data_IF_738571989248
#
_entry.id   IF_738571989248
#
_cell.length_a   1.000
_cell.length_b   1.000
_cell.length_c   1.000
_cell.angle_alpha   90.00
_cell.angle_beta   90.00
_cell.angle_gamma   90.00
#
_symmetry.space_group_name_H-M   'P 1'
#
loop_
_entity.id
_entity.type
_entity.pdbx_description
1 polymer ?
#
# COMPACT_ATOMS: atom_id res chain seq x y z
N UNK A 1 -10.18 1.57 -5.10
CA UNK A 1 -9.94 1.53 -5.90
C UNK A 1 -9.44 -0.50 -6.39
N UNK A 2 -9.34 -0.97 -7.31
CA UNK A 2 -8.48 -2.42 -7.46
C UNK A 2 -7.63 -2.17 -9.01
N UNK A 3 -6.45 -2.79 -8.53
CA UNK A 3 -5.17 -3.20 -9.38
C UNK A 3 -4.88 -4.94 -9.33
N UNK A 4 -5.46 -5.13 -10.69
CA UNK A 4 -4.65 -6.69 -10.96
C UNK A 4 -3.28 -6.71 -11.30
N UNK A 5 -2.88 -7.59 -10.77
CA UNK A 5 -1.17 -7.80 -11.15
C UNK A 5 -1.28 -8.51 -12.74
N UNK A 6 -0.19 -8.27 -13.50
CA UNK A 6 0.45 -8.14 -14.62
C UNK A 6 1.08 -9.29 -14.95
N UNK A 7 1.31 -9.84 -13.86
CA UNK A 7 2.10 -11.31 -14.01
C UNK A 7 1.80 -12.29 -12.28
N UNK A 8 1.73 -13.60 -12.86
CA UNK A 8 1.63 -14.35 -11.49
C UNK A 8 3.01 -14.37 -10.37
N UNK A 9 2.87 -12.79 -9.91
CA UNK A 9 3.72 -12.52 -8.49
C UNK A 9 3.37 -13.04 -7.46
N UNK A 10 4.13 -13.89 -6.29
CA UNK A 10 3.46 -14.18 -5.34
C UNK A 10 3.37 -12.57 -4.37
N UNK A 11 2.08 -12.71 -3.89
CA UNK A 11 1.19 -11.26 -3.52
C UNK A 11 2.27 -10.71 -1.89
N UNK A 12 3.29 -11.89 -1.46
CA UNK A 12 4.34 -11.86 -0.16
C UNK A 12 5.27 -10.71 -1.19
N UNK A 13 5.44 -10.62 -2.23
CA UNK A 13 6.56 -10.24 -2.70
C UNK A 13 6.37 -8.71 -2.97
N UNK A 14 5.10 -8.32 -3.22
CA UNK A 14 4.32 -7.25 -3.57
C UNK A 14 4.50 -6.51 -1.93
N UNK A 15 4.30 -7.05 -1.11
CA UNK A 15 3.53 -6.40 0.22
C UNK A 15 4.97 -6.20 1.04
N UNK A 16 6.00 -7.19 0.64
CA UNK A 16 7.49 -6.74 1.08
C UNK A 16 8.08 -5.68 0.15
N UNK A 17 8.01 -5.38 -1.13
CA UNK A 17 8.61 -4.19 -1.17
C UNK A 17 7.60 -2.86 -1.43
N UNK A 18 6.82 -3.11 -1.17
CA UNK A 18 5.53 -2.00 -0.24
C UNK A 18 6.41 -1.61 0.78
N UNK A 19 6.66 -2.63 1.89
CA UNK A 19 6.56 -2.02 3.28
C UNK A 19 8.41 -1.70 3.01
N UNK A 20 9.55 -2.52 2.29
CA UNK A 20 10.48 -1.91 2.22
C UNK A 20 10.55 -0.15 1.78
N UNK A 21 9.55 0.05 0.80
CA UNK A 21 9.30 1.57 0.17
C UNK A 21 9.32 2.56 1.38
N UNK A 22 8.28 2.06 2.28
CA UNK A 22 7.57 2.54 3.51
C UNK A 22 8.55 3.21 4.22
N UNK A 23 9.38 1.83 4.55
CA UNK A 23 10.38 2.50 5.87
C UNK A 23 11.55 3.27 5.42
N UNK A 24 11.77 3.14 3.63
CA UNK A 24 12.75 4.05 3.00
C UNK A 24 12.24 5.43 3.23
N UNK A 25 10.58 5.57 2.94
CA UNK A 25 9.59 7.17 3.23
C UNK A 25 9.71 7.19 4.66
N UNK A 26 9.83 6.84 5.58
CA UNK A 26 9.83 7.06 7.16
C UNK A 26 8.51 6.76 7.35
N UNK A 27 7.18 5.95 6.12
CA UNK A 27 6.11 6.01 7.17
C UNK A 27 6.06 4.61 8.07
N UNK A 28 5.34 4.13 8.68
CA UNK A 28 5.20 2.37 9.00
C UNK A 28 3.62 2.07 8.72
N UNK A 29 4.49 0.74 8.63
CA UNK A 29 2.58 -0.05 8.35
C UNK A 29 3.27 -1.14 9.14
N UNK A 30 1.58 -1.90 9.37
CA UNK A 30 1.00 -2.85 9.61
C UNK A 30 0.32 -3.87 8.98
N UNK A 31 0.68 -5.11 8.86
CA UNK A 31 -0.03 -5.95 8.30
C UNK A 31 -1.21 -6.77 8.62
N UNK A 32 -2.52 -6.82 8.39
CA UNK A 32 -3.06 -7.37 9.03
C UNK A 32 -3.52 -9.05 7.87
N UNK A 33 -2.64 -9.90 8.81
CA UNK A 33 -2.68 -11.48 8.21
C UNK A 33 -4.15 -11.60 7.72
N UNK A 34 -5.62 -11.75 8.79
CA UNK A 34 -6.50 -11.69 8.37
C UNK A 34 -7.37 -11.22 7.57
N UNK A 35 -7.06 -10.21 7.05
CA UNK A 35 -7.64 -9.48 5.48
C UNK A 35 -6.47 -9.64 4.30
N UNK A 36 -5.40 -9.89 4.68
CA UNK A 36 -4.55 -9.41 3.93
C UNK A 36 -4.56 -7.61 3.54
N UNK A 37 -4.58 -6.85 4.74
CA UNK A 37 -4.38 -5.46 4.80
C UNK A 37 -3.10 -4.90 5.15
N UNK A 38 -2.46 -4.15 4.36
CA UNK A 38 -1.12 -3.57 4.70
C UNK A 38 -1.95 -1.94 5.40
N UNK A 39 -1.81 -1.79 6.34
CA UNK A 39 -1.89 -0.04 6.78
C UNK A 39 -0.85 0.79 6.68
N UNK A 40 -0.81 2.14 6.65
CA UNK A 40 0.26 3.02 5.89
C UNK A 40 -0.50 4.03 7.02
N UNK A 41 0.42 4.20 8.17
CA UNK A 41 0.22 5.14 9.14
C UNK A 41 1.25 6.61 8.56
N UNK A 42 0.98 7.68 8.97
CA UNK A 42 1.57 8.59 8.93
C UNK A 42 2.56 9.22 10.45
N UNK A 43 3.15 10.20 10.36
CA UNK A 43 3.92 10.59 11.77
C UNK A 43 3.51 10.95 13.23
N UNK A 44 1.54 11.07 12.52
CA UNK A 44 0.95 11.35 13.80
C UNK A 44 0.08 9.94 14.17
N UNK A 45 0.75 8.47 14.04
CA UNK A 45 -0.05 7.81 13.68
C UNK A 45 -1.16 7.38 13.50
N UNK A 46 -1.75 7.99 12.34
CA UNK A 46 -2.77 7.80 11.82
C UNK A 46 -2.83 6.77 10.28
N UNK A 47 -3.70 6.03 10.53
CA UNK A 47 -4.03 5.45 9.24
C UNK A 47 -4.40 6.00 8.03
N UNK A 48 -3.70 6.30 6.95
CA UNK A 48 -3.45 6.96 6.05
C UNK A 48 -4.08 6.87 4.61
N UNK A 49 -3.90 5.21 4.79
CA UNK A 49 -4.05 3.89 3.47
C UNK A 49 -4.52 2.87 3.88
N UNK A 50 -4.94 2.25 3.03
CA UNK A 50 -5.43 0.44 3.78
C UNK A 50 -4.88 0.02 1.91
N UNK A 51 -4.10 -0.99 1.82
CA UNK A 51 -3.89 -1.75 0.63
C UNK A 51 -4.33 -2.92 1.12
N UNK A 52 -5.26 -3.58 0.42
CA UNK A 52 -5.76 -5.07 0.57
C UNK A 52 -5.45 -6.08 -0.58
N UNK A 53 -5.19 -6.99 -0.21
CA UNK A 53 -4.10 -8.04 -1.35
C UNK A 53 -5.69 -8.83 -1.37
N UNK A 54 -5.43 -10.11 -3.04
CA UNK A 54 -6.23 -11.48 -2.86
C UNK A 54 -5.16 -11.68 -3.98
N UNK A 55 -5.47 -12.99 -4.47
CA UNK A 55 -4.93 -13.80 -5.42
C UNK A 55 -4.48 -13.50 -6.86
N UNK A 56 -5.79 -12.37 -7.18
CA UNK A 56 -5.66 -11.45 -9.04
C UNK A 56 -5.24 -10.05 -8.74
N UNK A 57 -5.17 -9.56 -7.99
CA UNK A 57 -5.16 -8.03 -7.51
C UNK A 57 -4.38 -7.20 -5.97
N UNK A 58 -4.81 -6.57 -6.04
CA UNK A 58 -5.27 -5.62 -4.85
C UNK A 58 -6.02 -4.55 -5.05
N UNK A 59 -6.50 -4.00 -3.74
CA UNK A 59 -7.84 -2.54 -3.71
C UNK A 59 -6.76 -1.90 -2.41
N UNK A 60 -6.60 -0.99 -2.65
CA UNK A 60 -6.40 0.19 -2.40
C UNK A 60 -7.39 1.38 -2.10
N UNK A 61 -7.17 2.13 -0.62
CA UNK A 61 -8.44 2.98 -0.67
C UNK A 61 -7.64 4.79 0.64
N UNK A 62 -7.59 5.19 -0.02
CA UNK A 62 -7.29 6.84 1.23
C UNK A 62 -8.59 6.50 1.92
N UNK A 63 -7.95 6.29 3.58
CA UNK A 63 -8.82 6.47 4.51
C UNK A 63 -9.13 8.20 5.17
N UNK A 64 -8.19 9.06 4.09
CA UNK A 64 -8.61 10.40 4.78
C UNK A 64 -8.61 11.26 3.19
N UNK A 65 -9.74 11.83 3.04
CA UNK A 65 -9.77 13.35 2.19
C UNK A 65 -8.93 14.15 1.80
N UNK A 66 -9.00 14.78 3.32
CA UNK A 66 -7.65 15.81 3.38
C UNK A 66 -6.55 15.41 3.70
N UNK A 67 -5.96 14.63 3.09
CA UNK A 67 -4.25 14.05 3.10
C UNK A 67 -3.49 15.34 2.50
N UNK A 68 -2.36 15.14 3.36
CA UNK A 68 -1.23 16.36 2.97
C UNK A 68 -0.51 15.87 1.42
N UNK A 69 -0.37 16.83 0.48
CA UNK A 69 0.48 16.46 -0.26
C UNK A 69 1.83 15.49 -0.73
N UNK A 70 2.31 14.90 0.81
CA UNK A 70 3.12 13.76 1.02
C UNK A 70 2.28 12.54 0.29
N UNK A 71 1.43 12.67 0.98
CA UNK A 71 0.35 11.10 1.16
C UNK A 71 -0.19 11.37 -0.58
N UNK A 72 -0.45 12.32 -1.26
CA UNK A 72 -0.64 12.03 -2.80
C UNK A 72 0.12 11.45 -3.90
N UNK A 73 1.52 12.18 -3.20
CA UNK A 73 2.47 11.65 -3.84
C UNK A 73 2.86 9.75 -3.30
N UNK A 74 2.77 9.59 -1.89
CA UNK A 74 2.90 8.49 -1.29
C UNK A 74 2.37 7.31 -2.35
N UNK A 75 0.83 7.80 -2.78
CA UNK A 75 -0.34 6.95 -3.32
C UNK A 75 -0.10 6.35 -5.06
N UNK A 76 1.09 8.08 -5.37
CA UNK A 76 1.47 7.78 -6.86
C UNK A 76 2.19 6.59 -6.97
N UNK A 77 3.24 6.72 -5.63
CA UNK A 77 4.84 6.14 -5.90
C UNK A 77 4.36 4.30 -5.70
N UNK A 78 3.09 3.65 -4.96
CA UNK A 78 3.02 2.69 -4.13
C UNK A 78 2.04 2.32 -5.52
N UNK A 79 0.76 2.93 -6.45
CA UNK A 79 0.30 2.79 -7.33
C UNK A 79 1.30 2.17 -8.28
N UNK A 80 2.57 3.12 -8.59
CA UNK A 80 3.27 2.72 -9.53
C UNK A 80 4.01 1.58 -9.57
N UNK A 81 4.51 0.97 -7.96
CA UNK A 81 5.44 -0.37 -7.45
C UNK A 81 4.61 -1.79 -8.10
N UNK A 82 3.03 -1.44 -7.65
CA UNK A 82 1.73 -2.32 -8.05
C UNK A 82 1.74 -2.50 -9.50
N UNK A 83 2.27 -1.93 -10.10
CA UNK A 83 1.58 -1.89 -11.66
C UNK A 83 2.97 -2.21 -12.42
N UNK A 84 4.31 -1.74 -11.80
CA UNK A 84 5.39 -2.71 -12.50
C UNK A 84 5.30 -4.30 -12.12
N UNK A 85 4.46 -4.92 -11.54
CA UNK A 85 4.52 -6.15 -11.18
C UNK A 85 2.97 -7.23 -11.61
#
# INVERSE_FOLDING_TARGET
MAIYFKNEIPVVTIIHQIEKFLGESGFKSVLDYKEITLYVYDTADKAVLSIRFWLEGVEYKKLYADTAPEIDKLYNDIEHIILEY
#
